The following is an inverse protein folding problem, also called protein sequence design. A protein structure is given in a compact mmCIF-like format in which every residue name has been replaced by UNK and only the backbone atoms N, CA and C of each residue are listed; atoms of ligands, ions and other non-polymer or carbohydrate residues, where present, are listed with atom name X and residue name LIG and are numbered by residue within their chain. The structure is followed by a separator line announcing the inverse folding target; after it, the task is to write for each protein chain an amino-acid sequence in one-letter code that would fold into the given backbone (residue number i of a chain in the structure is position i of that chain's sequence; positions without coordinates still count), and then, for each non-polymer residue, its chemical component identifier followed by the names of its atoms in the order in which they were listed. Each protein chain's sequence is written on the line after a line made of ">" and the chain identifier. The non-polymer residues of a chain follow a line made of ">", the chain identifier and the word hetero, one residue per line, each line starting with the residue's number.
data_IF_687107030003
#
_entry.id   IF_687107030003
#
_cell.length_a   1.000
_cell.length_b   1.000
_cell.length_c   1.000
_cell.angle_alpha   90.00
_cell.angle_beta   90.00
_cell.angle_gamma   90.00
#
_symmetry.space_group_name_H-M   'P 1'
#
loop_
_entity.id
_entity.type
_entity.pdbx_description
1 polymer ?
#
# COMPACT_ATOMS: atom_id res chain seq x y z
N UNK A 1 21.46 2.50 5.21
CA UNK A 1 22.11 1.17 4.86
C UNK A 1 22.98 0.62 5.69
N UNK A 2 24.62 1.53 6.44
CA UNK A 2 25.38 1.02 6.48
C UNK A 2 25.50 1.12 8.41
N UNK A 3 24.01 1.66 8.96
CA UNK A 3 24.30 1.34 10.66
C UNK A 3 23.41 0.29 10.97
N UNK A 4 22.23 -0.10 9.71
CA UNK A 4 21.91 -2.08 10.55
C UNK A 4 22.95 -2.99 10.62
N UNK A 5 23.65 -2.86 9.80
CA UNK A 5 25.13 -4.17 9.39
C UNK A 5 25.89 -3.59 10.78
N UNK A 6 26.02 -2.48 11.14
CA UNK A 6 26.66 -1.98 12.71
C UNK A 6 26.33 -2.92 14.35
N UNK A 7 24.91 -2.57 13.77
CA UNK A 7 23.55 -2.96 14.53
C UNK A 7 23.77 -4.81 14.63
N UNK A 8 23.70 -5.36 13.63
CA UNK A 8 23.88 -6.79 13.68
C UNK A 8 24.93 -6.90 14.20
N UNK A 9 26.40 -6.57 13.19
CA UNK A 9 27.64 -6.95 14.16
C UNK A 9 27.79 -6.68 15.81
N UNK A 10 27.05 -5.90 16.39
CA UNK A 10 26.80 -5.73 18.34
C UNK A 10 26.16 -6.60 18.67
N UNK A 11 24.82 -6.79 17.85
CA UNK A 11 24.26 -8.00 18.48
C UNK A 11 24.87 -9.59 18.61
N UNK A 12 25.77 -9.96 17.19
CA UNK A 12 26.05 -11.29 17.09
C UNK A 12 27.17 -11.36 18.05
N UNK A 13 28.08 -9.98 18.46
CA UNK A 13 29.00 -10.13 19.09
C UNK A 13 28.38 -10.20 21.23
N UNK A 14 27.43 -9.73 21.14
CA UNK A 14 26.74 -9.88 22.20
C UNK A 14 26.35 -11.68 22.67
N UNK A 15 25.89 -12.20 21.69
CA UNK A 15 25.11 -13.41 21.10
C UNK A 15 26.55 -14.02 22.03
N UNK A 16 27.79 -14.52 21.58
CA UNK A 16 28.94 -14.53 21.63
C UNK A 16 29.66 -14.28 23.26
N UNK A 17 28.98 -13.52 23.51
CA UNK A 17 29.89 -13.28 24.71
C UNK A 17 28.69 -13.58 26.18
N UNK A 18 27.50 -14.02 25.59
CA UNK A 18 26.55 -14.77 26.43
C UNK A 18 26.69 -16.28 26.34
N UNK A 19 27.33 -16.70 25.23
CA UNK A 19 27.49 -18.14 25.19
C UNK A 19 28.84 -18.53 25.94
N UNK A 20 29.64 -17.47 25.42
CA UNK A 20 30.46 -17.88 26.62
C UNK A 20 30.78 -17.68 28.10
N UNK A 21 29.48 -17.19 28.67
CA UNK A 21 29.62 -16.87 29.89
C UNK A 21 30.35 -15.82 30.61
N UNK A 22 30.83 -14.70 29.54
CA UNK A 22 31.90 -13.77 29.92
C UNK A 22 30.84 -12.12 30.36
N UNK A 23 30.08 -12.60 30.72
CA UNK A 23 29.02 -11.12 31.55
C UNK A 23 30.31 -9.61 31.93
N UNK A 24 31.30 -9.72 31.61
CA UNK A 24 32.51 -8.83 32.13
C UNK A 24 32.55 -7.86 30.73
N UNK A 25 32.53 -8.75 29.62
CA UNK A 25 33.27 -8.32 28.47
C UNK A 25 31.52 -7.71 27.87
N UNK A 26 31.02 -7.54 28.38
CA UNK A 26 29.36 -6.84 27.85
C UNK A 26 29.27 -5.45 28.24
N UNK A 27 29.14 -4.89 27.14
CA UNK A 27 28.96 -3.44 27.55
C UNK A 27 27.04 -3.28 27.21
N UNK A 28 26.61 -3.22 28.15
CA UNK A 28 25.10 -3.17 28.67
C UNK A 28 24.58 -2.15 28.02
N UNK A 29 25.62 -0.63 28.46
CA UNK A 29 24.80 0.40 27.58
C UNK A 29 24.49 0.42 26.04
N UNK A 30 25.76 -0.33 24.89
CA UNK A 30 25.75 -0.61 23.57
C UNK A 30 24.60 -1.06 23.04
N UNK A 31 24.23 -2.39 24.04
CA UNK A 31 22.88 -3.16 23.67
C UNK A 31 21.84 -2.33 23.74
N UNK A 32 21.68 -1.72 24.79
CA UNK A 32 20.74 -1.04 25.26
C UNK A 32 20.41 0.04 24.02
N UNK A 33 21.01 0.94 23.70
CA UNK A 33 21.27 2.08 22.65
C UNK A 33 20.80 0.78 20.82
N UNK A 34 21.48 -0.51 20.81
CA UNK A 34 20.90 -0.97 19.65
C UNK A 34 19.33 -1.55 20.08
N UNK A 35 18.99 -2.08 20.59
CA UNK A 35 17.97 -2.51 21.48
C UNK A 35 16.75 -1.40 21.10
N UNK A 36 16.78 0.17 21.55
CA UNK A 36 16.31 1.11 21.65
C UNK A 36 16.10 1.61 20.16
N UNK A 37 17.40 1.68 19.27
CA UNK A 37 16.96 1.91 18.06
C UNK A 37 16.17 1.20 17.51
N UNK A 38 16.44 -0.36 17.94
CA UNK A 38 15.81 -1.18 16.71
C UNK A 38 14.40 -1.31 16.90
N UNK A 39 13.92 -1.41 18.24
CA UNK A 39 12.45 -0.75 18.53
C UNK A 39 12.16 0.02 18.03
N UNK A 40 12.47 1.59 17.61
CA UNK A 40 12.48 2.83 16.49
C UNK A 40 11.72 2.57 15.35
N UNK A 41 12.56 1.62 14.85
CA UNK A 41 13.05 1.27 13.38
C UNK A 41 11.46 0.35 13.32
N UNK A 42 11.69 -0.71 14.06
CA UNK A 42 10.48 -2.23 14.11
C UNK A 42 8.89 -0.76 14.35
N UNK A 43 8.85 0.07 14.92
CA UNK A 43 7.37 0.95 15.02
C UNK A 43 7.32 1.43 13.41
N UNK A 44 8.74 2.29 13.23
CA UNK A 44 8.12 2.72 11.94
C UNK A 44 7.97 1.86 10.57
N UNK A 45 8.69 0.84 10.84
CA UNK A 45 8.07 -0.72 10.03
C UNK A 45 6.81 -0.89 10.09
N UNK A 46 7.21 -1.12 11.16
CA UNK A 46 4.58 -1.56 11.61
C UNK A 46 4.25 -0.35 11.10
N UNK A 47 4.31 1.14 11.10
CA UNK A 47 3.25 1.86 10.51
C UNK A 47 3.18 2.12 9.12
N UNK A 48 4.93 1.34 8.49
CA UNK A 48 4.76 1.66 6.86
C UNK A 48 3.70 0.85 6.65
N UNK A 49 3.74 -0.59 7.42
CA UNK A 49 3.07 -1.53 6.39
C UNK A 49 1.64 -1.65 6.96
N UNK A 50 1.32 -0.73 7.84
CA UNK A 50 -0.35 -0.58 8.16
C UNK A 50 -0.40 0.40 7.13
N UNK A 51 -0.07 1.62 6.78
CA UNK A 51 -0.04 2.76 5.61
C UNK A 51 -0.56 1.59 4.34
N UNK A 52 0.55 0.88 3.96
CA UNK A 52 0.64 0.14 2.57
C UNK A 52 -0.82 -0.79 2.77
N UNK A 53 -0.95 -1.67 3.80
CA UNK A 53 -2.23 -2.34 3.54
C UNK A 53 -3.60 -1.38 3.61
N UNK A 54 -3.81 -0.45 4.01
CA UNK A 54 -4.62 0.77 3.76
C UNK A 54 -4.62 1.06 2.62
N UNK A 55 -3.19 1.43 1.95
CA UNK A 55 -3.46 1.70 0.28
C UNK A 55 -3.72 0.45 -0.38
N UNK A 56 -3.56 -0.73 -0.19
CA UNK A 56 -4.02 -1.97 -0.77
C UNK A 56 -5.31 -2.22 -0.88
N UNK A 57 -6.57 -1.80 0.17
CA UNK A 57 -7.44 -1.95 0.39
C UNK A 57 -7.87 -1.40 -0.49
N UNK A 58 -7.75 0.53 -0.64
CA UNK A 58 -8.28 1.26 -1.54
C UNK A 58 -8.51 0.83 -2.90
N UNK A 59 -6.99 0.46 -3.04
CA UNK A 59 -6.64 0.06 -4.78
C UNK A 59 -7.86 -0.96 -5.26
N UNK A 60 -7.99 -2.57 -4.41
CA UNK A 60 -8.57 -3.28 -4.31
C UNK A 60 -9.68 -2.61 -4.98
N UNK A 61 -10.74 -2.01 -4.30
CA UNK A 61 -12.22 -1.30 -3.98
C UNK A 61 -11.98 -1.05 -4.99
N UNK A 62 -11.36 0.28 -5.38
CA UNK A 62 -11.25 1.20 -7.01
C UNK A 62 -11.37 -0.09 -7.87
N UNK A 63 -10.16 -1.33 -7.92
CA UNK A 63 -9.87 -1.86 -9.37
C UNK A 63 -11.78 -2.80 -9.40
N UNK A 64 -11.94 -3.62 -8.33
CA UNK A 64 -12.89 -4.14 -8.06
C UNK A 64 -14.46 -3.34 -8.65
N UNK A 65 -14.40 -1.99 -8.23
CA UNK A 65 -15.56 -1.84 -8.29
C UNK A 65 -15.59 -0.87 -10.36
N UNK A 66 -14.41 -0.73 -10.83
CA UNK A 66 -14.00 -0.24 -12.26
C UNK A 66 -14.54 -1.63 -13.19
N UNK A 67 -14.08 -3.02 -12.64
CA UNK A 67 -14.45 -4.14 -13.14
C UNK A 67 -15.90 -4.35 -13.11
N UNK A 68 -16.76 -4.48 -12.11
CA UNK A 68 -18.10 -4.47 -12.35
C UNK A 68 -18.72 -3.45 -13.11
N UNK A 69 -18.35 -2.33 -13.28
CA UNK A 69 -18.45 -1.79 -14.40
C UNK A 69 -18.21 -1.65 -15.63
N UNK A 70 -17.14 -2.18 -16.00
CA UNK A 70 -16.45 -3.05 -17.13
C UNK A 70 -17.69 -4.16 -17.62
N UNK A 71 -17.79 -5.36 -16.52
CA UNK A 71 -18.89 -6.29 -16.61
C UNK A 71 -20.15 -5.72 -16.47
N UNK A 72 -20.76 -4.81 -16.44
CA UNK A 72 -21.99 -4.60 -16.67
C UNK A 72 -22.33 -3.81 -18.27
N UNK A 73 -21.18 -3.35 -18.61
CA UNK A 73 -21.03 -2.89 -20.24
C UNK A 73 -20.89 -3.59 -21.16
N UNK A 74 -19.90 -5.01 -20.39
CA UNK A 74 -19.64 -5.89 -21.55
C UNK A 74 -19.17 -7.34 -20.84
N UNK A 75 -19.38 -8.36 -21.35
CA UNK A 75 -19.14 -9.59 -20.69
C UNK A 75 -17.87 -9.94 -21.04
N UNK A 76 -16.93 -9.82 -20.27
CA UNK A 76 -15.51 -10.55 -20.62
C UNK A 76 -15.00 -11.74 -19.24
N UNK A 77 -15.01 -12.70 -19.62
CA UNK A 77 -14.47 -13.73 -18.84
C UNK A 77 -12.98 -13.20 -17.67
N UNK A 78 -12.20 -12.93 -18.59
CA UNK A 78 -10.99 -12.18 -17.67
C UNK A 78 -11.36 -11.75 -16.55
N UNK A 79 -11.98 -10.47 -17.08
CA UNK A 79 -13.00 -9.43 -16.00
C UNK A 79 -13.46 -10.24 -14.94
N UNK A 80 -13.99 -10.99 -15.31
CA UNK A 80 -15.00 -11.90 -14.22
C UNK A 80 -13.73 -13.09 -13.42
N UNK A 81 -13.05 -13.54 -13.67
CA UNK A 81 -12.31 -14.09 -13.27
C UNK A 81 -11.38 -13.22 -12.08
N UNK A 82 -10.93 -11.84 -12.82
CA UNK A 82 -10.04 -11.23 -12.08
C UNK A 82 -11.25 -10.17 -11.06
N UNK A 83 -11.99 -10.14 -11.05
CA UNK A 83 -13.08 -9.76 -9.94
C UNK A 83 -12.92 -10.31 -8.85
N UNK A 84 -13.34 -12.28 -9.25
CA UNK A 84 -13.06 -13.26 -7.98
C UNK A 84 -12.02 -13.32 -6.73
N UNK A 85 -11.04 -13.10 -7.92
CA UNK A 85 -9.07 -12.85 -7.23
C UNK A 85 -9.73 -11.62 -6.63
N UNK A 86 -9.75 -10.58 -7.02
CA UNK A 86 -9.74 -9.24 -6.02
C UNK A 86 -10.60 -9.38 -4.88
N UNK A 87 -11.77 -10.13 -5.09
CA UNK A 87 -12.55 -10.41 -4.06
C UNK A 87 -12.75 -10.91 -2.84
N UNK A 88 -11.74 -12.28 -3.17
CA UNK A 88 -12.09 -13.13 -2.28
C UNK A 88 -10.57 -12.94 -1.47
N UNK A 89 -9.43 -12.86 -1.45
CA UNK A 89 -8.70 -12.41 -0.77
C UNK A 89 -7.46 -11.21 -0.97
N UNK A 90 -6.97 -10.10 -0.10
CA UNK A 90 -5.82 -9.54 -0.59
C UNK A 90 -4.54 -10.13 0.00
N UNK A 91 -4.23 -11.00 0.75
CA UNK A 91 -3.46 -11.63 1.38
C UNK A 91 -2.33 -11.88 0.57
N UNK A 92 -2.22 -12.58 -0.06
CA UNK A 92 -1.42 -13.07 -1.78
C UNK A 92 -1.46 -11.86 -3.05
N UNK A 93 -1.95 -10.59 -2.92
CA UNK A 93 -1.45 -9.76 -4.10
C UNK A 93 -0.08 -9.26 -3.81
N UNK A 94 0.57 -8.77 -4.66
CA UNK A 94 1.61 -8.00 -3.93
C UNK A 94 1.16 -6.43 -3.65
N UNK A 95 1.94 -5.56 -3.57
CA UNK A 95 1.47 -3.99 -3.96
C UNK A 95 1.76 -3.69 -5.35
N UNK A 96 3.02 -4.19 -6.35
CA UNK A 96 3.15 -4.06 -7.50
C UNK A 96 2.40 -4.30 -8.30
N UNK A 97 1.82 -5.71 -8.10
CA UNK A 97 0.42 -6.50 -8.84
C UNK A 97 -0.85 -5.79 -9.00
N UNK A 98 -0.89 -4.81 -7.81
CA UNK A 98 -1.96 -3.86 -7.72
C UNK A 98 -2.15 -2.80 -8.51
N UNK A 99 -0.71 -1.99 -8.17
CA UNK A 99 -0.51 -0.81 -9.27
C UNK A 99 -0.98 -1.25 -11.02
N UNK A 100 -0.45 -2.60 -11.50
CA UNK A 100 -0.16 -2.87 -12.70
C UNK A 100 -1.69 -3.14 -13.11
N UNK A 101 -2.67 -3.98 -11.85
CA UNK A 101 -4.12 -4.16 -12.29
C UNK A 101 -4.85 -3.15 -12.42
N UNK A 102 -4.53 -1.84 -11.75
CA UNK A 102 -5.17 -0.54 -11.52
C UNK A 102 -4.94 0.06 -13.03
N UNK A 103 -3.64 -0.10 -13.54
CA UNK A 103 -3.54 0.62 -14.80
C UNK A 103 -4.71 0.10 -15.80
N UNK A 104 -4.44 -1.28 -16.04
CA UNK A 104 -4.89 -2.03 -17.36
C UNK A 104 -6.53 -1.96 -16.87
N UNK A 105 -7.28 -2.06 -15.72
CA UNK A 105 -8.68 -1.74 -15.69
C UNK A 105 -8.85 -0.19 -15.83
N UNK A 106 -7.97 0.42 -15.19
CA UNK A 106 -8.50 1.95 -15.85
C UNK A 106 -8.46 2.65 -17.16
N UNK A 107 -7.57 1.74 -18.13
CA UNK A 107 -7.42 1.30 -19.37
C UNK A 107 -8.92 1.20 -19.74
N UNK A 108 -9.40 -0.03 -19.57
CA UNK A 108 -10.78 -0.12 -20.13
C UNK A 108 -11.57 0.40 -19.68
N UNK A 109 -11.39 0.83 -18.92
CA UNK A 109 -12.63 1.14 -18.08
C UNK A 109 -12.85 3.21 -19.05
N UNK A 110 -11.71 3.55 -19.35
CA UNK A 110 -11.59 4.73 -20.28
C UNK A 110 -12.67 4.30 -21.44
N UNK A 111 -11.92 3.05 -22.32
CA UNK A 111 -12.83 3.14 -23.17
C UNK A 111 -13.93 2.65 -23.58
N UNK A 112 -14.74 2.05 -22.24
CA UNK A 112 -16.09 1.67 -21.93
C UNK A 112 -17.13 3.05 -21.68
N UNK A 113 -16.08 4.08 -20.42
CA UNK A 113 -16.95 5.01 -20.49
C UNK A 113 -15.86 6.24 -20.53
N UNK A 114 -15.95 6.89 -21.85
CA UNK A 114 -15.11 7.87 -22.22
C UNK A 114 -15.72 9.19 -21.36
N UNK A 115 -17.27 8.91 -21.71
CA UNK A 115 -17.67 10.57 -20.59
C UNK A 115 -17.16 10.87 -19.24
N UNK A 116 -17.09 9.42 -18.38
CA UNK A 116 -16.80 9.58 -17.02
C UNK A 116 -14.73 10.27 -17.32
N UNK A 117 -14.72 10.53 -17.56
CA UNK A 117 -13.01 11.23 -17.45
C UNK A 117 -13.09 13.04 -17.92
N UNK A 118 -13.76 13.19 -19.13
CA UNK A 118 -13.98 14.61 -19.27
C UNK A 118 -14.25 15.54 -18.46
N UNK A 119 -14.75 15.13 -17.07
CA UNK A 119 -14.80 16.47 -16.58
C UNK A 119 -13.41 16.17 -15.01
N UNK A 120 -12.67 15.41 -15.05
CA UNK A 120 -11.28 15.11 -15.08
C UNK A 120 -10.34 16.09 -15.37
N UNK A 121 -10.30 16.71 -16.76
CA UNK A 121 -9.89 17.42 -17.46
C UNK A 121 -10.11 18.90 -17.25
N UNK A 122 -11.06 19.45 -16.71
CA UNK A 122 -11.45 20.63 -16.66
C UNK A 122 -12.45 21.13 -15.35
N UNK A 123 -11.64 20.26 -14.25
CA UNK A 123 -11.73 20.60 -13.11
C UNK A 123 -10.33 21.39 -12.34
N UNK A 124 -9.71 21.74 -12.80
CA UNK A 124 -8.47 22.54 -12.94
C UNK A 124 -8.18 24.15 -12.80
N UNK A 125 -9.50 24.60 -13.04
CA UNK A 125 -9.72 26.07 -12.71
C UNK A 125 -10.47 26.40 -11.92
N UNK A 126 -9.80 26.99 -10.77
CA UNK A 126 -10.66 27.50 -9.51
C UNK A 126 -11.26 28.53 -10.09
N UNK A 127 -12.80 28.42 -9.21
CA UNK A 127 -13.08 29.50 -8.61
C UNK A 127 -14.49 29.81 -9.89
N UNK A 128 -15.52 28.84 -9.43
CA UNK A 128 -16.86 29.89 -9.63
C UNK A 128 -17.88 28.91 -8.59
N UNK A 129 -18.26 29.80 -7.47
CA UNK A 129 -19.69 29.18 -6.84
C UNK A 129 -20.70 29.13 -7.86
N UNK A 130 -21.07 27.80 -7.87
CA UNK A 130 -22.05 26.97 -8.54
C UNK A 130 -23.54 27.11 -7.25
N UNK A 131 -24.37 28.31 -7.05
CA UNK A 131 -25.23 28.31 -6.34
C UNK A 131 -26.43 27.12 -7.09
N UNK A 132 -26.81 26.44 -5.81
CA UNK A 132 -27.86 25.25 -6.21
C UNK A 132 -28.97 25.82 -6.34
N UNK A 133 -29.54 26.44 -6.04
CA UNK A 133 -30.87 27.44 -6.05
C UNK A 133 -32.01 27.23 -7.15
N UNK A 134 -30.83 27.24 -8.43
CA UNK A 134 -31.50 27.17 -10.12
C UNK A 134 -32.28 25.61 -10.17
N UNK A 135 -32.43 25.06 -9.24
CA UNK A 135 -33.42 23.61 -9.28
C UNK A 135 -34.96 23.38 -8.75
N UNK A 136 -35.58 24.21 -9.04
CA UNK A 136 -36.80 23.85 -8.63
C UNK A 136 -37.59 22.89 -9.35
N UNK A 137 -37.99 22.04 -9.62
CA UNK A 137 -38.86 21.01 -10.03
C UNK A 137 -40.35 21.74 -9.69
#
# INVERSE_FOLDING_TARGET
>A
MPQIHKSLEKIEAFCRYLEAEAMEAINFDDIRAVLENSVQDLKGLSQIAAELACLKEEYRARIAGMLRANLASRKDEDDAELLCRVSDSFEGIEAEELVRLYDRTVRRFRENFPASFKYLAHGAERGARRDWSEHKI
#
